data_IF_443265689229
#
_entry.id   IF_443265689229
#
_cell.length_a   1.000
_cell.length_b   1.000
_cell.length_c   1.000
_cell.angle_alpha   90.00
_cell.angle_beta   90.00
_cell.angle_gamma   90.00
#
_symmetry.space_group_name_H-M   'P 1'
#
loop_
_entity.id
_entity.type
_entity.pdbx_description
1 polymer ?
#
# COMPACT_ATOMS: atom_id res chain seq x y z
N UNK A 1 16.81 -14.09 -4.50
CA UNK A 1 17.42 -12.35 -4.49
C UNK A 1 15.92 -12.49 -5.52
N UNK A 2 15.62 -12.84 -6.44
CA UNK A 2 14.79 -12.77 -7.57
C UNK A 2 13.65 -12.45 -7.40
N UNK A 3 13.21 -13.34 -6.75
CA UNK A 3 11.40 -13.44 -6.29
C UNK A 3 11.22 -12.82 -5.29
N UNK A 4 12.23 -11.73 -4.69
CA UNK A 4 11.82 -10.16 -3.57
C UNK A 4 11.47 -9.13 -4.41
N UNK A 5 13.15 -8.61 -5.03
CA UNK A 5 12.86 -7.59 -5.92
C UNK A 5 12.17 -7.74 -6.89
N UNK A 6 11.06 -8.73 -7.83
CA UNK A 6 10.21 -8.87 -8.46
C UNK A 6 9.34 -8.55 -7.71
N UNK A 7 9.03 -8.93 -6.41
CA UNK A 7 7.91 -8.53 -6.26
C UNK A 7 7.60 -7.33 -5.16
N UNK A 8 8.42 -6.84 -4.84
CA UNK A 8 9.25 -5.37 -4.54
C UNK A 8 8.66 -3.85 -5.69
N UNK A 9 8.99 -4.44 -7.11
CA UNK A 9 8.82 -3.74 -8.29
C UNK A 9 7.30 -4.12 -8.38
N UNK A 10 6.55 -5.25 -8.96
CA UNK A 10 5.78 -5.96 -9.30
C UNK A 10 4.61 -5.29 -8.49
N UNK A 11 4.68 -5.22 -7.25
CA UNK A 11 3.27 -4.89 -6.11
C UNK A 11 3.54 -3.68 -5.49
N UNK A 12 4.34 -2.78 -5.75
CA UNK A 12 5.35 -1.84 -5.00
C UNK A 12 5.11 -2.04 -3.48
N UNK A 13 5.94 -2.98 -3.20
CA UNK A 13 5.90 -3.66 -1.73
C UNK A 13 6.52 -2.13 -0.87
N UNK A 14 6.19 -1.91 0.53
CA UNK A 14 7.22 -0.72 1.63
C UNK A 14 8.25 -1.34 1.91
N UNK A 15 8.75 -1.09 1.73
CA UNK A 15 10.51 -1.09 2.43
C UNK A 15 10.16 -2.13 3.69
N UNK A 16 9.26 -1.67 4.68
CA UNK A 16 8.82 -2.72 5.67
C UNK A 16 8.89 -4.18 5.26
N UNK A 17 7.70 -4.05 4.37
CA UNK A 17 6.87 -5.51 3.78
C UNK A 17 8.21 -6.09 3.54
N UNK A 18 8.95 -5.51 2.77
CA UNK A 18 10.36 -6.12 1.83
C UNK A 18 11.13 -7.11 3.42
N UNK A 19 11.21 -5.52 4.15
CA UNK A 19 12.23 -6.71 5.36
C UNK A 19 11.54 -7.70 5.70
N UNK A 20 10.33 -7.47 6.26
CA UNK A 20 9.50 -8.60 6.93
C UNK A 20 9.57 -9.70 6.28
N UNK A 21 9.83 -9.81 5.12
CA UNK A 21 9.56 -11.18 4.14
C UNK A 21 11.36 -11.26 4.37
N UNK A 22 12.34 -10.45 4.05
CA UNK A 22 13.50 -10.92 4.20
C UNK A 22 13.94 -11.76 5.89
N UNK A 23 13.17 -10.90 6.43
CA UNK A 23 13.58 -11.67 8.31
C UNK A 23 12.89 -13.22 8.33
N UNK A 24 11.57 -13.41 7.22
CA UNK A 24 10.67 -14.69 7.66
C UNK A 24 11.61 -15.48 6.61
N UNK A 25 12.34 -15.08 5.35
CA UNK A 25 13.39 -16.41 4.41
C UNK A 25 14.54 -16.64 5.53
N UNK A 26 15.62 -15.07 6.22
CA UNK A 26 16.44 -15.99 7.01
C UNK A 26 16.24 -16.81 8.03
N UNK A 27 14.72 -16.76 8.49
CA UNK A 27 14.21 -17.93 9.43
C UNK A 27 13.88 -19.06 9.05
N UNK A 28 13.44 -19.39 8.08
CA UNK A 28 12.72 -20.32 7.03
C UNK A 28 14.44 -20.85 6.60
N UNK A 29 15.22 -20.61 6.69
CA UNK A 29 17.05 -21.23 6.20
C UNK A 29 17.71 -20.90 7.38
N UNK A 30 17.89 -20.90 8.37
CA UNK A 30 18.45 -21.01 9.39
C UNK A 30 19.53 -20.45 9.67
N UNK A 31 19.28 -19.05 8.91
CA UNK A 31 20.39 -17.89 8.99
C UNK A 31 20.37 -17.04 10.43
N UNK A 32 21.42 -16.78 11.32
CA UNK A 32 21.62 -15.73 12.14
C UNK A 32 20.59 -14.22 11.30
N UNK A 33 20.49 -13.09 12.61
CA UNK A 33 19.61 -12.12 12.17
C UNK A 33 20.71 -11.16 10.94
N UNK A 34 20.56 -11.39 9.93
CA UNK A 34 21.22 -10.49 9.35
C UNK A 34 20.46 -9.29 8.62
N UNK A 35 19.40 -9.31 8.52
CA UNK A 35 18.41 -7.83 8.53
C UNK A 35 18.22 -6.85 9.31
N UNK A 36 18.34 -5.37 9.15
CA UNK A 36 17.79 -4.73 9.76
C UNK A 36 16.67 -4.80 10.99
N UNK A 37 16.30 -4.35 11.76
CA UNK A 37 15.72 -4.28 13.29
C UNK A 37 14.34 -3.34 12.83
N UNK A 38 14.37 -2.45 11.81
CA UNK A 38 13.21 -2.08 11.53
C UNK A 38 13.52 -0.85 10.02
N UNK A 39 12.69 -0.87 9.11
CA UNK A 39 12.92 -0.23 7.55
C UNK A 39 12.16 1.08 7.86
N UNK A 40 12.38 2.19 7.20
CA UNK A 40 11.18 3.57 6.42
C UNK A 40 10.78 3.45 5.72
N UNK A 41 9.66 3.76 6.05
CA UNK A 41 7.84 4.28 5.35
C UNK A 41 7.92 5.23 5.67
N UNK A 42 8.33 6.32 4.49
CA UNK A 42 8.15 7.68 4.27
C UNK A 42 8.06 7.88 2.61
N UNK A 43 7.41 9.31 2.41
CA UNK A 43 7.67 9.81 0.82
C UNK A 43 8.96 9.99 0.71
N UNK A 44 9.12 10.12 -0.69
CA UNK A 44 10.26 10.09 -1.53
C UNK A 44 11.36 10.97 -0.95
N UNK A 45 10.47 12.40 -0.86
CA UNK A 45 10.89 13.55 -0.31
C UNK A 45 11.16 13.71 1.01
N UNK A 46 11.23 12.63 2.06
CA UNK A 46 11.24 12.79 3.71
C UNK A 46 12.72 12.42 4.15
N UNK A 47 13.60 14.09 4.40
CA UNK A 47 14.79 13.61 4.44
C UNK A 47 15.25 13.66 6.00
N UNK A 48 14.65 13.28 6.71
CA UNK A 48 14.38 13.07 8.29
C UNK A 48 15.16 11.41 8.86
N UNK A 49 14.74 10.75 7.72
CA UNK A 49 15.39 9.20 7.84
C UNK A 49 14.05 8.57 8.66
N UNK A 50 13.14 9.07 9.10
CA UNK A 50 11.88 8.21 9.84
C UNK A 50 10.50 7.67 9.23
N UNK A 51 10.13 6.74 9.70
CA UNK A 51 9.10 6.50 9.16
C UNK A 51 7.84 7.20 9.29
N UNK A 52 6.81 7.22 8.64
CA UNK A 52 5.65 8.51 8.73
C UNK A 52 4.58 7.26 8.95
N UNK A 53 3.76 7.75 9.30
CA UNK A 53 2.28 6.72 10.47
C UNK A 53 1.32 7.32 9.20
N UNK A 54 0.70 5.91 9.00
CA UNK A 54 -0.23 5.47 7.56
C UNK A 54 -1.69 4.37 8.56
N UNK A 55 -2.12 5.05 7.62
CA UNK A 55 -3.93 4.48 7.95
C UNK A 55 -4.49 4.08 6.11
N UNK A 56 -5.19 3.43 7.00
CA UNK A 56 -6.25 2.99 5.82
C UNK A 56 -7.31 4.03 5.14
N UNK A 57 -7.42 3.91 4.11
CA UNK A 57 -8.35 4.88 3.44
C UNK A 57 -9.70 5.59 4.06
N UNK A 58 -10.57 4.29 4.51
CA UNK A 58 -11.62 4.53 5.26
C UNK A 58 -11.30 5.39 6.92
N UNK A 59 -10.31 5.23 7.51
CA UNK A 59 -9.69 5.31 8.78
C UNK A 59 -9.37 7.20 8.51
N UNK A 60 -8.48 7.39 7.91
CA UNK A 60 -8.78 8.99 7.39
C UNK A 60 -9.84 9.20 6.74
N UNK A 61 -10.53 9.39 5.79
CA UNK A 61 -11.60 9.83 5.46
C UNK A 61 -12.47 10.20 6.95
N UNK A 62 -12.96 9.05 8.03
CA UNK A 62 -13.67 9.20 9.14
C UNK A 62 -12.86 10.47 9.94
N UNK A 63 -11.49 10.21 10.17
CA UNK A 63 -10.59 10.96 10.67
C UNK A 63 -10.83 12.64 10.31
N UNK A 64 -11.22 12.91 9.41
CA UNK A 64 -10.93 14.11 8.53
C UNK A 64 -12.31 14.61 8.27
N UNK A 65 -13.42 13.87 8.59
CA UNK A 65 -15.03 13.86 8.39
C UNK A 65 -15.39 14.16 7.09
N UNK A 66 -14.68 13.45 5.98
CA UNK A 66 -14.60 13.01 4.80
C UNK A 66 -16.34 12.55 4.36
N UNK A 67 -17.33 12.95 4.18
CA UNK A 67 -17.93 12.22 3.62
C UNK A 67 -18.16 11.31 2.13
N UNK A 68 -17.07 11.05 2.04
CA UNK A 68 -17.22 9.77 1.29
C UNK A 68 -16.85 8.76 0.92
N UNK A 69 -17.28 7.26 0.57
CA UNK A 69 -17.00 6.40 1.18
C UNK A 69 -15.90 5.77 0.50
N UNK A 70 -14.87 4.97 1.08
CA UNK A 70 -13.47 4.85 0.14
C UNK A 70 -13.33 4.23 -0.69
N UNK A 71 -14.46 3.44 -1.67
CA UNK A 71 -14.97 3.51 -2.71
C UNK A 71 -15.12 4.29 -3.58
N UNK A 72 -15.70 5.38 -3.22
CA UNK A 72 -15.70 6.77 -4.36
C UNK A 72 -14.58 7.13 -4.40
N UNK A 73 -13.81 7.08 -3.20
CA UNK A 73 -12.62 8.03 -3.31
C UNK A 73 -11.39 7.07 -4.11
N UNK A 74 -11.35 5.72 -3.80
CA UNK A 74 -10.85 5.01 -4.90
C UNK A 74 -10.69 5.18 -6.09
N UNK A 75 -12.30 5.08 -6.68
CA UNK A 75 -12.64 5.33 -8.27
C UNK A 75 -11.98 6.57 -8.97
N UNK A 76 -11.86 7.87 -7.49
CA UNK A 76 -11.70 9.33 -8.23
C UNK A 76 -9.84 8.88 -8.20
N UNK A 77 -9.48 8.24 -7.50
CA UNK A 77 -7.63 8.42 -7.52
C UNK A 77 -7.06 7.41 -8.86
N UNK A 78 -8.31 6.68 -9.16
CA UNK A 78 -8.18 5.32 -10.38
C UNK A 78 -7.67 6.36 -11.61
N UNK A 79 -8.71 7.79 -11.46
CA UNK A 79 -8.96 8.64 -12.59
C UNK A 79 -7.66 9.66 -12.62
N UNK A 80 -6.87 9.42 -11.37
CA UNK A 80 -5.69 10.40 -11.28
C UNK A 80 -4.45 9.35 -11.16
N UNK A 81 -4.52 8.29 -11.68
CA UNK A 81 -3.75 7.12 -11.55
C UNK A 81 -2.58 7.02 -10.01
N UNK A 82 -3.26 6.86 -9.34
CA UNK A 82 -2.70 7.09 -7.99
C UNK A 82 -2.81 5.36 -7.61
N UNK A 83 -3.95 4.89 -7.78
CA UNK A 83 -4.41 3.46 -7.30
C UNK A 83 -4.70 2.88 -8.74
N UNK A 84 -4.50 1.66 -8.88
CA UNK A 84 -5.07 0.89 -10.09
C UNK A 84 -6.02 -0.57 -9.28
N UNK A 85 -6.95 -1.37 -10.04
CA UNK A 85 -7.60 -2.11 -9.80
C UNK A 85 -6.98 -3.30 -10.23
N UNK A 86 -6.31 -4.28 -9.49
CA UNK A 86 -6.00 -5.81 -9.58
C UNK A 86 -7.04 -7.23 -8.98
N UNK A 87 -6.97 -7.70 -9.77
CA UNK A 87 -7.70 -9.12 -9.72
C UNK A 87 -6.74 -10.07 -9.42
N UNK A 88 -7.24 -10.93 -8.42
CA UNK A 88 -7.07 -12.82 -8.39
C UNK A 88 -8.11 -13.69 -8.41
N UNK A 89 -7.62 -15.05 -8.63
CA UNK A 89 -8.76 -16.00 -8.90
C UNK A 89 -9.07 -16.08 -7.46
N UNK A 90 -10.86 -16.04 -7.06
CA UNK A 90 -11.40 -16.61 -5.99
C UNK A 90 -12.86 -17.24 -6.01
N UNK A 91 -12.80 -18.52 -5.91
CA UNK A 91 -13.64 -19.48 -5.75
C UNK A 91 -14.84 -19.13 -4.84
N UNK A 92 -14.94 -17.96 -4.10
CA UNK A 92 -16.15 -17.49 -3.40
C UNK A 92 -16.77 -16.07 -3.94
N UNK A 93 -15.69 -15.72 -5.17
CA UNK A 93 -16.26 -14.57 -5.70
C UNK A 93 -16.70 -14.45 -7.11
N UNK A 94 -17.77 -13.54 -7.43
CA UNK A 94 -18.63 -13.46 -8.39
C UNK A 94 -17.59 -14.02 -9.55
N UNK A 95 -17.93 -14.75 -10.70
CA UNK A 95 -16.86 -15.10 -11.79
C UNK A 95 -15.89 -15.48 -11.35
N UNK A 96 -15.65 -16.16 -9.95
CA UNK A 96 -14.58 -16.81 -9.81
C UNK A 96 -13.34 -15.33 -9.21
N UNK A 97 -13.52 -14.14 -9.48
CA UNK A 97 -12.80 -13.04 -9.85
C UNK A 97 -12.72 -12.16 -8.26
N UNK A 98 -12.09 -11.82 -7.49
CA UNK A 98 -11.88 -11.46 -6.37
C UNK A 98 -10.87 -10.14 -6.94
N UNK A 99 -11.52 -8.25 -7.08
CA UNK A 99 -10.89 -7.07 -7.32
C UNK A 99 -10.21 -6.62 -5.64
N UNK A 100 -9.37 -6.09 -5.97
CA UNK A 100 -8.58 -5.40 -4.63
C UNK A 100 -7.79 -4.19 -5.22
N UNK A 101 -7.65 -3.60 -4.46
CA UNK A 101 -6.57 -2.28 -4.66
C UNK A 101 -5.06 -2.26 -4.72
N UNK A 102 -4.89 -1.58 -5.56
CA UNK A 102 -3.09 -1.20 -5.23
C UNK A 102 -2.70 0.24 -5.73
N UNK A 103 -1.45 0.65 -5.02
CA UNK A 103 -0.72 2.23 -4.93
C UNK A 103 -0.19 1.82 -6.78
N UNK A 104 -0.37 2.84 -7.21
CA UNK A 104 0.63 2.79 -8.64
C UNK A 104 1.97 3.20 -8.07
N UNK A 105 3.06 3.20 -9.32
CA UNK A 105 4.35 3.94 -8.56
C UNK A 105 4.33 5.43 -8.55
N UNK A 106 3.36 6.17 -8.72
CA UNK A 106 2.80 7.38 -8.83
C UNK A 106 2.29 7.34 -7.50
N UNK A 107 1.44 6.72 -6.78
CA UNK A 107 -0.13 6.68 -5.69
C UNK A 107 1.23 6.43 -4.54
N UNK A 108 2.73 6.18 -4.58
CA UNK A 108 3.74 5.94 -3.71
C UNK A 108 3.88 6.94 -3.22
N UNK A 109 3.91 8.14 -3.87
CA UNK A 109 3.45 9.69 -2.85
C UNK A 109 2.96 10.00 -1.59
N UNK A 110 1.35 9.44 -1.93
CA UNK A 110 0.64 9.08 -0.81
C UNK A 110 0.70 8.41 -0.04
N UNK A 111 1.50 7.10 0.03
CA UNK A 111 1.25 5.88 0.94
C UNK A 111 2.42 4.98 0.69
N UNK A 112 1.99 3.67 0.84
CA UNK A 112 2.43 2.36 0.76
C UNK A 112 1.28 1.25 0.49
N UNK A 113 1.61 0.21 -0.27
CA UNK A 113 0.75 -0.98 -0.10
C UNK A 113 1.92 -1.90 0.80
N UNK A 114 0.87 -2.48 1.84
CA UNK A 114 0.95 -3.53 2.44
C UNK A 114 -0.07 -4.65 2.31
N UNK A 115 0.45 -6.10 2.46
CA UNK A 115 0.15 -7.24 2.30
C UNK A 115 -1.51 -7.46 2.98
N UNK A 116 -2.15 -7.25 2.22
CA UNK A 116 -3.78 -7.52 3.13
C UNK A 116 -4.01 -8.55 4.18
N UNK A 117 -4.18 -8.36 5.28
CA UNK A 117 -4.32 -8.96 6.15
C UNK A 117 -5.64 -10.01 6.15
N UNK A 118 -6.44 -9.72 5.10
CA UNK A 118 -7.18 -10.52 4.65
C UNK A 118 -6.97 -11.84 3.63
N UNK A 119 -6.29 -11.60 3.32
CA UNK A 119 -6.10 -12.23 1.95
C UNK A 119 -4.16 -12.24 1.55
N UNK A 120 -3.47 -12.84 2.12
CA UNK A 120 -2.09 -12.48 1.18
C UNK A 120 -1.09 -12.17 -0.18
N UNK A 121 -2.26 -13.29 -0.87
CA UNK A 121 -2.47 -12.42 -1.97
C UNK A 121 -3.00 -10.98 -3.01
N UNK A 122 -3.51 -10.31 -1.61
CA UNK A 122 -3.83 -9.22 -2.41
C UNK A 122 -2.92 -8.09 -1.55
N UNK A 123 -2.43 -7.04 -2.29
CA UNK A 123 -2.10 -5.47 -1.85
C UNK A 123 -3.14 -4.61 -0.99
N UNK A 124 -3.09 -4.05 -0.11
CA UNK A 124 -3.82 -2.83 0.51
C UNK A 124 -2.86 -2.10 0.42
N UNK A 125 -3.75 -0.77 0.04
CA UNK A 125 -3.10 0.50 -0.08
C UNK A 125 -3.31 1.11 1.72
N UNK A 126 -2.55 1.81 2.20
CA UNK A 126 -2.51 2.68 3.20
C UNK A 126 -1.76 3.99 3.30
N UNK A 127 -2.58 4.81 3.33
CA UNK A 127 -1.53 6.21 3.08
C UNK A 127 -0.94 7.58 4.04
N UNK A 128 -0.14 7.89 4.40
CA UNK A 128 0.77 8.58 4.73
C UNK A 128 -0.60 9.50 5.15
N UNK A 129 -0.25 9.92 6.57
CA UNK A 129 -1.66 10.71 7.33
C UNK A 129 -0.69 12.09 6.97
N UNK A 130 0.18 12.48 7.08
CA UNK A 130 0.90 13.76 6.53
C UNK A 130 0.63 13.98 4.76
N UNK A 131 0.04 13.58 4.12
CA UNK A 131 -0.01 13.57 2.67
C UNK A 131 -1.49 13.64 2.28
N UNK A 132 -2.38 13.23 3.53
CA UNK A 132 -3.55 12.99 3.03
C UNK A 132 -4.34 13.81 2.62
N UNK A 133 -4.30 15.31 3.48
CA UNK A 133 -4.78 16.78 3.12
C UNK A 133 -4.38 17.16 1.45
N UNK A 134 -3.31 16.97 1.34
CA UNK A 134 -2.86 17.01 -0.47
C UNK A 134 -3.70 16.01 -1.54
N UNK A 135 -3.57 14.85 -0.96
CA UNK A 135 -4.37 13.51 -2.03
C UNK A 135 -6.06 13.89 -1.96
N UNK A 136 -6.70 14.48 -0.85
CA UNK A 136 -7.68 14.91 -0.82
C UNK A 136 -8.24 16.48 -1.98
N UNK A 137 -7.29 17.17 -1.87
CA UNK A 137 -7.27 18.36 -2.90
C UNK A 137 -7.44 17.95 -3.83
N UNK A 138 -6.67 16.97 -5.02
CA UNK A 138 -6.28 16.58 -5.85
C UNK A 138 -8.15 15.49 -6.12
N UNK A 139 -8.91 14.72 -4.91
CA UNK A 139 -9.81 14.06 -5.29
C UNK A 139 -10.99 15.22 -5.70
N UNK A 140 -11.17 16.17 -5.08
CA UNK A 140 -11.92 17.51 -5.37
C UNK A 140 -11.88 17.98 -7.09
N UNK A 141 -10.30 17.98 -7.48
CA UNK A 141 -10.68 18.37 -9.28
C UNK A 141 -10.81 17.23 -9.87
N UNK A 142 -11.53 15.86 -9.61
CA UNK A 142 -12.00 15.15 -10.44
C UNK A 142 -13.79 15.03 -9.98
N UNK A 143 -14.23 15.38 -11.25
CA UNK A 143 -15.75 15.15 -11.63
C UNK A 143 -16.40 13.54 -12.56
#
# INVERSE_FOLDING_TARGET
VILLDFMRRELNLSNSSVLGACQKLQEAVGLPNLAPRYAIDAPADAHDGSSRPTLSLSALLKQYGIRLTANQAYHQMVKLGIVEQRERYSRTAINNIKKFWSLTAKGCMFGKNITSPANPRETQPHFFESRFPELLKLLDTVH
#
